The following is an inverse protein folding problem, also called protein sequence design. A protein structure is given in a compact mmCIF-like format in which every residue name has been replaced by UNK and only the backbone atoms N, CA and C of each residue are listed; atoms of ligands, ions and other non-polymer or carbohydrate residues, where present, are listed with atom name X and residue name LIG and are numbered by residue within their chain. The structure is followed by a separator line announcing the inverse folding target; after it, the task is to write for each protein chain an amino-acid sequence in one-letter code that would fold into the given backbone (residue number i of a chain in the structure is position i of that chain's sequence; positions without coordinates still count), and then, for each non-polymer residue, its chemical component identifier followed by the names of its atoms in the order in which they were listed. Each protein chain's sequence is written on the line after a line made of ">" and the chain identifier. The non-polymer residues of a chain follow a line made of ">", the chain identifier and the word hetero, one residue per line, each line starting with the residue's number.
data_IF_140508653548
#
_entry.id   IF_140508653548
#
_cell.length_a   1.000
_cell.length_b   1.000
_cell.length_c   1.000
_cell.angle_alpha   90.00
_cell.angle_beta   90.00
_cell.angle_gamma   90.00
#
_symmetry.space_group_name_H-M   'P 1'
#
loop_
_entity.id
_entity.type
_entity.pdbx_description
1 polymer ?
#
# COMPACT_ATOMS: atom_id res chain seq x y z
N UNK A 1 -14.84 -37.99 -1.83
CA UNK A 1 -13.42 -37.82 -2.00
C UNK A 1 -12.71 -38.68 -1.31
N UNK A 2 -11.58 -39.74 -2.15
CA UNK A 2 -10.83 -40.44 -1.65
C UNK A 2 -9.82 -40.29 -0.72
N UNK A 3 -9.47 -41.24 0.46
CA UNK A 3 -8.25 -40.69 0.73
C UNK A 3 -7.14 -40.05 0.39
N UNK A 4 -6.31 -40.76 -0.64
CA UNK A 4 -5.82 -40.35 -1.87
C UNK A 4 -5.73 -39.21 -2.26
N UNK A 5 -6.91 -38.93 -2.66
CA UNK A 5 -7.14 -37.35 -3.06
C UNK A 5 -6.77 -36.10 -2.27
N UNK A 6 -7.35 -36.42 -1.29
CA UNK A 6 -7.28 -35.30 -0.33
C UNK A 6 -6.22 -35.26 0.46
N UNK A 7 -5.20 -36.18 -0.04
CA UNK A 7 -3.25 -35.92 0.59
C UNK A 7 -2.69 -35.37 -0.43
N UNK A 8 -3.42 -35.11 -2.09
CA UNK A 8 -2.69 -35.23 -2.96
C UNK A 8 -2.99 -33.06 -2.90
N UNK A 9 -4.53 -33.01 -2.99
CA UNK A 9 -4.65 -31.70 -2.43
C UNK A 9 -3.62 -30.73 -1.63
N UNK A 10 -3.55 -31.75 -0.18
CA UNK A 10 -2.68 -31.09 1.20
C UNK A 10 -1.41 -30.97 0.80
N UNK A 11 -0.58 -32.02 0.08
CA UNK A 11 0.43 -31.51 -0.21
C UNK A 11 1.13 -30.70 -1.43
N UNK A 12 -0.23 -30.36 -2.27
CA UNK A 12 -0.43 -29.25 -3.34
C UNK A 12 -0.37 -27.69 -2.62
N UNK A 13 -1.03 -27.82 -1.61
CA UNK A 13 -1.11 -26.98 -0.67
C UNK A 13 -0.11 -26.47 -0.01
N UNK A 14 0.55 -27.21 0.33
CA UNK A 14 1.64 -26.87 1.41
C UNK A 14 2.72 -26.09 0.38
N UNK A 15 3.35 -27.24 -1.16
CA UNK A 15 3.92 -26.55 -1.37
C UNK A 15 3.98 -25.61 -2.03
N UNK A 16 2.57 -24.96 -2.34
CA UNK A 16 1.80 -23.29 -2.84
C UNK A 16 2.33 -22.65 -1.86
N UNK A 17 2.18 -23.01 -0.46
CA UNK A 17 2.49 -22.25 1.02
C UNK A 17 4.19 -21.74 0.92
N UNK A 18 4.68 -22.97 0.37
CA UNK A 18 6.57 -22.97 1.08
C UNK A 18 6.89 -21.81 -0.28
N UNK A 19 6.27 -21.48 -1.09
CA UNK A 19 6.27 -20.38 -2.12
C UNK A 19 6.04 -19.32 -1.97
N UNK A 20 5.28 -18.92 -0.91
CA UNK A 20 4.47 -17.69 -0.59
C UNK A 20 3.30 -17.33 -1.28
N UNK A 21 2.49 -18.56 -1.66
CA UNK A 21 1.35 -18.58 -2.66
C UNK A 21 0.45 -19.23 -1.66
N UNK A 22 -0.77 -17.91 -1.46
CA UNK A 22 -2.45 -18.17 -0.81
C UNK A 22 -3.15 -18.14 -1.60
N UNK A 23 -3.95 -18.93 -1.42
CA UNK A 23 -5.55 -18.81 -2.06
C UNK A 23 -6.25 -18.01 -1.54
N UNK A 24 -7.12 -16.88 -2.28
CA UNK A 24 -8.14 -16.37 -1.34
C UNK A 24 -9.38 -16.25 -2.32
N UNK A 25 -10.28 -15.37 -2.01
CA UNK A 25 -11.67 -15.68 -2.59
C UNK A 25 -11.96 -14.18 -3.44
N UNK A 26 -12.35 -14.21 -4.39
CA UNK A 26 -12.71 -12.24 -4.49
C UNK A 26 -14.34 -11.95 -5.59
N UNK A 27 -14.91 -11.87 -5.30
CA UNK A 27 -15.90 -10.98 -5.47
C UNK A 27 -15.79 -9.94 -6.86
N UNK A 28 -16.20 -10.28 -8.07
CA UNK A 28 -15.78 -9.48 -9.39
C UNK A 28 -16.74 -9.47 -10.61
N UNK A 29 -16.89 -8.78 -10.97
CA UNK A 29 -17.30 -9.16 -12.90
C UNK A 29 -17.64 -10.82 -13.18
N UNK A 30 -18.12 -11.45 -13.88
CA UNK A 30 -17.78 -12.67 -14.78
C UNK A 30 -16.89 -11.77 -16.06
N UNK A 31 -16.99 -10.75 -16.61
CA UNK A 31 -15.98 -10.70 -17.30
C UNK A 31 -14.74 -10.31 -17.28
N UNK A 32 -14.50 -9.80 -15.95
CA UNK A 32 -13.33 -9.57 -15.30
C UNK A 32 -12.45 -10.19 -14.66
N UNK A 33 -12.51 -11.88 -14.73
CA UNK A 33 -12.07 -13.20 -14.17
C UNK A 33 -10.70 -13.77 -14.75
N UNK A 34 -10.96 -13.66 -16.77
CA UNK A 34 -9.78 -14.07 -17.12
C UNK A 34 -8.68 -12.93 -16.96
N UNK A 35 -8.80 -11.81 -16.93
CA UNK A 35 -7.97 -10.52 -16.28
C UNK A 35 -7.39 -10.41 -14.95
N UNK A 36 -8.25 -11.15 -14.36
CA UNK A 36 -7.80 -11.01 -12.57
C UNK A 36 -6.85 -12.10 -12.39
N UNK A 37 -7.04 -13.51 -13.05
CA UNK A 37 -6.33 -14.60 -13.18
C UNK A 37 -5.36 -14.49 -13.95
N UNK A 38 -5.06 -13.67 -15.16
CA UNK A 38 -3.88 -13.43 -15.59
C UNK A 38 -2.72 -12.79 -15.01
N UNK A 39 -3.49 -11.79 -14.27
CA UNK A 39 -3.35 -10.71 -13.54
C UNK A 39 -2.26 -11.13 -12.22
N UNK A 40 -3.37 -12.45 -11.41
CA UNK A 40 -2.42 -13.03 -10.10
C UNK A 40 -1.28 -13.99 -10.92
N UNK A 41 -1.31 -14.88 -11.95
CA UNK A 41 0.06 -15.38 -12.61
C UNK A 41 0.90 -14.41 -12.40
N UNK A 42 0.56 -13.45 -13.33
CA UNK A 42 1.70 -12.65 -13.39
C UNK A 42 2.94 -11.88 -12.20
N UNK A 43 1.72 -11.64 -11.11
CA UNK A 43 1.96 -11.47 -9.84
C UNK A 43 2.89 -12.50 -9.24
N UNK A 44 2.67 -13.72 -9.17
CA UNK A 44 3.57 -14.82 -8.75
C UNK A 44 4.42 -15.45 -9.68
N UNK A 45 5.23 -15.18 -10.29
CA UNK A 45 5.89 -14.53 -11.14
C UNK A 45 7.27 -13.82 -10.31
N UNK A 46 7.13 -13.50 -9.66
CA UNK A 46 7.91 -12.13 -8.49
C UNK A 46 8.69 -11.47 -9.11
N UNK A 47 9.41 -11.50 -10.85
CA UNK A 47 10.12 -10.95 -11.11
C UNK A 47 9.59 -9.06 -11.39
N UNK A 48 10.80 -9.17 -12.09
CA UNK A 48 11.33 -7.32 -12.58
C UNK A 48 9.39 -6.78 -12.99
N UNK A 49 8.98 -7.63 -14.34
CA UNK A 49 7.60 -7.15 -14.51
C UNK A 49 6.19 -7.58 -13.74
N UNK A 50 6.48 -8.54 -12.78
CA UNK A 50 5.44 -8.45 -11.40
C UNK A 50 5.59 -6.98 -10.46
N UNK A 51 6.43 -6.34 -10.10
CA UNK A 51 6.99 -5.44 -9.58
C UNK A 51 6.22 -3.97 -10.34
N UNK A 52 6.56 -4.10 -11.84
CA UNK A 52 6.26 -3.02 -12.56
C UNK A 52 4.40 -2.95 -12.26
N UNK A 53 4.38 -4.47 -12.26
CA UNK A 53 2.88 -4.39 -12.63
C UNK A 53 1.89 -4.13 -10.96
N UNK A 54 2.30 -4.34 -10.25
CA UNK A 54 2.20 -4.04 -9.19
C UNK A 54 2.03 -2.68 -8.47
N UNK A 55 3.06 -1.65 -8.93
CA UNK A 55 3.56 -0.17 -9.10
C UNK A 55 2.09 0.02 -9.83
N UNK A 56 2.17 0.03 -11.21
CA UNK A 56 1.03 0.26 -12.26
C UNK A 56 -0.32 0.35 -11.47
N UNK A 57 -1.04 -0.84 -11.23
CA UNK A 57 -2.18 -1.10 -10.56
C UNK A 57 -2.60 -0.44 -9.28
N UNK A 58 -1.25 -0.30 -8.31
CA UNK A 58 -1.34 0.59 -6.79
C UNK A 58 -2.14 1.84 -7.10
N UNK A 59 -0.98 2.36 -8.30
CA UNK A 59 -1.18 3.90 -8.84
C UNK A 59 -2.38 4.48 -9.11
N UNK A 60 -3.25 3.35 -10.25
CA UNK A 60 -4.60 2.97 -10.62
C UNK A 60 -5.72 3.17 -9.68
N UNK A 61 -5.48 2.19 -8.76
CA UNK A 61 -6.89 1.96 -7.52
C UNK A 61 -6.32 3.15 -6.89
N UNK A 62 -5.13 3.56 -6.07
CA UNK A 62 -5.14 4.54 -5.53
C UNK A 62 -5.80 5.81 -5.49
N UNK A 63 -6.62 6.05 -6.38
CA UNK A 63 -6.90 7.19 -6.92
C UNK A 63 -5.46 8.66 -6.95
N UNK A 64 -6.02 9.61 -7.62
CA UNK A 64 -4.95 11.05 -7.22
C UNK A 64 -4.30 10.96 -6.25
N UNK A 65 -2.75 10.81 -5.59
CA UNK A 65 -2.95 11.36 -4.04
C UNK A 65 -3.50 12.67 -3.99
N UNK A 66 -3.91 12.94 -2.49
CA UNK A 66 -4.33 13.93 -2.01
C UNK A 66 -3.57 15.06 -2.39
N UNK A 67 -3.78 15.94 -3.28
CA UNK A 67 -3.24 17.50 -4.25
C UNK A 67 -2.13 17.55 -3.21
N UNK A 68 -0.75 17.03 -2.87
CA UNK A 68 0.53 17.79 -2.21
C UNK A 68 0.35 19.46 -2.82
N UNK A 69 0.49 20.32 -2.03
CA UNK A 69 0.47 21.65 -1.65
C UNK A 69 -0.96 22.44 -1.27
N UNK A 70 -0.91 22.27 -0.21
CA UNK A 70 -2.14 23.20 0.57
C UNK A 70 -1.63 24.15 1.69
N UNK A 71 -0.35 23.86 1.93
CA UNK A 71 0.39 24.68 2.98
C UNK A 71 -0.02 26.03 2.24
N UNK A 72 0.90 26.11 1.69
CA UNK A 72 0.97 27.91 1.04
C UNK A 72 -0.93 28.58 1.26
N UNK A 73 -1.20 27.86 0.51
CA UNK A 73 -2.92 28.09 0.70
C UNK A 73 -3.68 28.30 2.06
N UNK A 74 -2.35 27.19 2.70
CA UNK A 74 -3.28 27.49 4.31
C UNK A 74 -3.55 28.45 4.68
N UNK A 75 -1.49 29.00 5.32
CA UNK A 75 -1.04 29.83 5.59
C UNK A 75 -1.40 31.31 5.19
N UNK A 76 -1.78 31.20 3.73
CA UNK A 76 -2.61 32.89 3.20
C UNK A 76 -4.04 32.55 3.71
N UNK A 77 -5.01 31.70 4.29
CA UNK A 77 -5.49 32.12 5.37
C UNK A 77 -6.07 32.22 6.69
N UNK A 78 -4.77 31.79 6.92
CA UNK A 78 -4.17 32.22 8.30
C UNK A 78 -4.28 33.50 8.82
N UNK A 79 -5.37 33.94 9.88
CA UNK A 79 -6.30 35.04 10.43
C UNK A 79 -4.59 35.39 10.83
N UNK A 80 -3.41 35.11 11.24
CA UNK A 80 -2.16 35.68 11.33
C UNK A 80 -1.19 36.35 10.16
N UNK A 81 -1.96 36.12 9.19
CA UNK A 81 -1.69 37.17 7.99
C UNK A 81 -1.03 38.22 7.98
N UNK A 82 -0.22 39.01 8.42
CA UNK A 82 -0.28 40.59 8.69
C UNK A 82 -0.33 40.64 10.28
N UNK A 83 0.18 39.64 10.88
CA UNK A 83 -0.29 39.94 12.70
C UNK A 83 1.59 40.20 12.80
N UNK A 84 1.49 41.60 13.90
CA UNK A 84 2.98 41.71 13.96
C UNK A 84 3.25 40.90 15.52
N UNK A 85 3.62 39.31 14.96
CA UNK A 85 4.18 38.51 15.44
C UNK A 85 5.94 38.46 15.99
N UNK A 86 6.00 38.38 17.37
CA UNK A 86 7.49 39.09 17.29
C UNK A 86 7.89 37.57 17.08
N UNK A 87 8.72 37.18 16.34
CA UNK A 87 9.29 35.23 15.47
C UNK A 87 10.44 35.57 16.68
N UNK A 88 11.13 36.48 17.39
CA UNK A 88 12.11 35.77 18.41
C UNK A 88 12.47 35.03 18.54
N UNK A 89 13.06 33.42 18.35
CA UNK A 89 12.53 31.93 19.58
C UNK A 89 13.74 32.53 20.50
N UNK A 90 13.66 32.61 22.02
CA UNK A 90 14.85 32.67 23.25
C UNK A 90 15.31 31.69 23.11
N UNK A 91 16.32 32.18 23.28
CA UNK A 91 17.27 30.59 23.86
C UNK A 91 17.59 30.53 25.07
N UNK A 92 16.62 28.91 25.48
CA UNK A 92 16.74 28.66 26.63
C UNK A 92 18.12 27.49 26.86
N UNK A 93 18.60 27.59 28.15
CA UNK A 93 19.40 26.79 28.31
C UNK A 93 19.15 25.51 28.41
N UNK A 94 17.56 25.42 28.38
CA UNK A 94 16.95 23.62 28.75
C UNK A 94 16.72 23.95 30.10
N UNK A 95 15.74 22.06 29.95
CA UNK A 95 15.69 21.73 31.59
C UNK A 95 17.03 20.86 32.35
N UNK A 96 17.42 20.82 33.16
CA UNK A 96 18.00 20.21 33.82
C UNK A 96 17.45 18.84 34.09
N UNK A 97 17.63 17.72 33.56
CA UNK A 97 17.17 16.22 33.40
C UNK A 97 18.42 15.67 33.87
N UNK A 98 18.13 14.47 34.47
CA UNK A 98 19.49 13.62 35.17
C UNK A 98 19.20 12.31 34.16
N UNK A 99 20.09 12.31 33.52
CA UNK A 99 20.28 10.94 32.43
C UNK A 99 20.38 9.53 33.53
#
# INVERSE_FOLDING_TARGET
>A
MGSSQKRAIQNYRSRLSERGLARFEVLGRYADRDLIRSMARRLAEDGPDASRLRAVVSQTIAGEPPKRGGIMAALRRSPLVGADLDLTRPREEGREIEI
#
